data_IF_824854965142
#
_entry.id   IF_824854965142
#
_cell.length_a   1.000
_cell.length_b   1.000
_cell.length_c   1.000
_cell.angle_alpha   90.00
_cell.angle_beta   90.00
_cell.angle_gamma   90.00
#
_symmetry.space_group_name_H-M   'P 1'
#
loop_
_entity.id
_entity.type
_entity.pdbx_description
1 polymer ?
#
# COMPACT_ATOMS: atom_id res chain seq x y z
N UNK A 1 -23.52 -48.67 -1.05
CA UNK A 1 -23.35 -48.28 0.34
C UNK A 1 -21.82 -49.04 -0.07
N UNK A 2 -20.78 -48.18 -0.03
CA UNK A 2 -20.39 -46.80 1.17
C UNK A 2 -19.37 -46.15 0.41
N UNK A 3 -19.82 -44.63 0.44
CA UNK A 3 -20.15 -43.73 1.18
C UNK A 3 -18.49 -43.30 1.28
N UNK A 4 -17.72 -42.08 1.30
CA UNK A 4 -16.34 -41.61 1.66
C UNK A 4 -15.41 -40.78 1.02
N UNK A 5 -15.75 -39.52 1.14
CA UNK A 5 -14.63 -37.85 0.84
C UNK A 5 -13.62 -37.88 0.51
N UNK A 6 -13.65 -36.71 -0.51
CA UNK A 6 -12.65 -35.91 -1.08
C UNK A 6 -11.51 -35.73 0.44
N UNK A 7 -10.75 -35.73 0.20
CA UNK A 7 -8.99 -35.05 0.52
C UNK A 7 -8.93 -34.17 -0.72
N UNK A 8 -8.83 -32.79 -0.52
CA UNK A 8 -7.78 -32.07 -1.69
C UNK A 8 -6.15 -31.92 -0.34
N UNK A 9 -5.11 -32.42 -0.80
CA UNK A 9 -4.33 -32.48 -0.41
C UNK A 9 -3.49 -31.08 -0.75
N UNK A 10 -3.59 -29.99 -0.10
CA UNK A 10 -2.98 -28.46 0.11
C UNK A 10 -1.83 -28.73 0.71
N UNK A 11 -0.63 -28.73 -0.60
CA UNK A 11 0.53 -27.98 -0.58
C UNK A 11 1.17 -27.85 0.73
N UNK A 12 1.57 -28.33 1.91
CA UNK A 12 2.19 -26.91 2.89
C UNK A 12 3.60 -26.17 2.35
N UNK A 13 3.94 -26.52 1.59
CA UNK A 13 5.03 -25.83 0.73
C UNK A 13 5.57 -24.72 0.42
N UNK A 14 3.99 -24.11 -0.42
CA UNK A 14 3.77 -23.28 -1.36
C UNK A 14 3.02 -21.65 -1.34
N UNK A 15 3.08 -21.52 -0.04
CA UNK A 15 2.99 -19.98 0.10
C UNK A 15 3.73 -19.02 0.30
N UNK A 16 4.81 -19.00 0.24
CA UNK A 16 5.83 -18.05 0.61
C UNK A 16 6.72 -16.86 -0.20
N UNK A 17 5.73 -17.04 -2.17
CA UNK A 17 6.59 -16.24 -2.27
C UNK A 17 5.74 -15.14 -3.40
N UNK A 18 4.64 -14.93 -3.40
CA UNK A 18 3.71 -13.78 -3.08
C UNK A 18 3.45 -13.07 -2.13
N UNK A 19 4.33 -11.87 -2.13
CA UNK A 19 4.01 -10.85 -1.11
C UNK A 19 2.54 -9.97 -1.71
N UNK A 20 1.04 -10.14 -1.20
CA UNK A 20 0.15 -9.95 -2.52
C UNK A 20 0.51 -8.17 -1.93
N UNK A 21 -0.05 -7.57 -3.18
CA UNK A 21 -0.36 -6.12 -3.24
C UNK A 21 -0.85 -5.94 -2.52
N UNK A 22 -2.12 -7.13 -2.30
CA UNK A 22 -3.62 -6.74 -1.73
C UNK A 22 -3.42 -6.60 -0.16
N UNK A 23 -2.42 -6.19 0.67
CA UNK A 23 -2.33 -6.19 1.92
C UNK A 23 -2.60 -4.63 2.57
N UNK A 24 -2.25 -3.82 1.21
CA UNK A 24 -2.34 -2.03 1.33
C UNK A 24 -3.52 -1.48 1.66
N UNK A 25 -3.72 -0.72 2.83
CA UNK A 25 -5.22 -0.14 2.76
C UNK A 25 -5.43 0.41 1.69
N UNK A 26 -6.81 1.05 0.88
CA UNK A 26 -7.50 1.45 0.31
C UNK A 26 -7.70 2.79 1.55
N UNK A 27 -7.43 4.09 1.41
CA UNK A 27 -7.75 4.98 2.01
C UNK A 27 -8.42 6.06 0.50
N UNK A 28 -9.43 6.68 0.96
CA UNK A 28 -10.37 7.68 0.44
C UNK A 28 -9.53 8.93 0.70
N UNK A 29 -8.93 9.92 -0.92
CA UNK A 29 -8.60 10.70 -1.14
C UNK A 29 -8.64 11.85 -0.18
N UNK A 30 -9.71 11.71 0.61
CA UNK A 30 -9.88 13.57 1.66
C UNK A 30 -9.70 13.05 2.94
N UNK A 31 -9.09 11.67 3.41
CA UNK A 31 -8.86 10.87 4.84
C UNK A 31 -7.49 11.48 5.21
N UNK A 32 -7.43 12.76 5.91
CA UNK A 32 -5.87 13.63 6.71
C UNK A 32 -4.99 12.31 7.56
N UNK A 33 -4.73 11.21 6.74
CA UNK A 33 -3.52 10.45 7.41
C UNK A 33 -2.54 9.81 6.10
N UNK A 34 -1.46 9.33 7.11
CA UNK A 34 -0.25 8.90 6.32
C UNK A 34 -0.38 7.50 6.86
N UNK A 35 -0.28 7.05 5.01
CA UNK A 35 -0.24 5.42 5.40
C UNK A 35 1.68 5.09 5.00
N UNK A 36 2.43 4.17 6.03
CA UNK A 36 3.25 4.13 6.48
C UNK A 36 3.95 2.66 5.53
N UNK A 37 3.71 2.21 4.67
CA UNK A 37 3.91 0.46 4.02
C UNK A 37 5.26 0.16 3.55
N UNK A 38 5.77 -0.98 4.29
CA UNK A 38 7.39 -1.53 3.83
C UNK A 38 7.03 -2.23 2.52
N UNK A 39 8.04 -1.72 2.44
CA UNK A 39 8.33 -2.29 0.62
C UNK A 39 9.15 -3.94 0.87
N UNK A 40 8.88 -5.35 0.32
CA UNK A 40 9.65 -6.33 0.81
C UNK A 40 10.14 -6.51 2.18
N UNK A 41 9.07 -6.72 3.13
CA UNK A 41 9.60 -6.44 4.83
C UNK A 41 10.71 -8.62 4.23
N UNK A 42 11.76 -7.97 5.24
CA UNK A 42 11.86 -9.03 5.82
C UNK A 42 11.55 -10.09 7.17
N UNK A 43 10.70 -9.58 7.65
CA UNK A 43 9.74 -9.68 8.93
C UNK A 43 8.12 -10.02 8.42
N UNK A 44 7.70 -11.20 8.86
CA UNK A 44 6.51 -11.49 8.36
C UNK A 44 5.70 -10.94 9.22
N UNK A 45 6.10 -10.33 10.77
CA UNK A 45 4.92 -9.44 11.32
C UNK A 45 4.83 -8.02 11.09
N UNK A 46 5.62 -7.65 9.96
CA UNK A 46 5.08 -6.39 9.48
C UNK A 46 4.52 -5.84 8.82
N UNK A 47 3.54 -4.65 9.62
CA UNK A 47 1.94 -4.62 8.40
C UNK A 47 2.14 -2.75 8.00
N UNK A 48 1.13 -2.84 7.60
CA UNK A 48 1.23 -1.25 7.08
C UNK A 48 0.69 -0.31 8.41
N UNK A 49 1.42 0.81 8.74
CA UNK A 49 0.83 1.56 9.62
C UNK A 49 -0.09 3.19 9.00
N UNK A 50 -1.16 3.16 9.35
CA UNK A 50 -1.69 4.20 9.54
C UNK A 50 -1.92 5.33 10.58
N UNK A 51 -1.23 6.57 10.37
CA UNK A 51 -1.17 7.92 11.61
C UNK A 51 -2.11 8.64 11.04
N UNK A 52 -2.33 9.64 11.71
CA UNK A 52 -2.67 10.92 11.40
C UNK A 52 -1.98 12.02 10.43
N UNK A 53 -2.54 12.70 9.83
CA UNK A 53 -1.95 13.77 8.91
C UNK A 53 -0.62 14.73 9.16
N UNK A 54 -1.19 15.00 10.80
CA UNK A 54 -1.07 16.07 11.87
C UNK A 54 0.77 15.38 12.15
N UNK A 55 0.91 14.41 12.17
CA UNK A 55 2.14 13.98 12.68
C UNK A 55 3.38 14.15 11.81
N UNK A 56 4.08 15.17 12.74
CA UNK A 56 5.82 14.61 11.99
C UNK A 56 6.25 13.52 11.97
N UNK A 57 6.52 12.94 10.80
CA UNK A 57 7.94 11.81 10.77
C UNK A 57 9.20 11.78 10.48
N UNK A 58 9.92 11.83 11.24
CA UNK A 58 11.36 11.89 10.88
C UNK A 58 11.96 10.27 10.57
N UNK A 59 12.42 9.89 9.88
CA UNK A 59 13.15 8.92 8.74
C UNK A 59 14.97 9.32 8.72
N UNK A 60 15.31 8.40 9.72
CA UNK A 60 17.13 7.94 9.51
C UNK A 60 17.20 6.73 8.52
N UNK A 61 17.79 6.48 8.21
CA UNK A 61 18.68 5.37 7.57
C UNK A 61 19.83 5.12 8.07
N UNK A 62 19.75 3.79 8.37
CA UNK A 62 20.81 2.64 8.31
C UNK A 62 20.98 1.95 7.54
N UNK A 63 22.77 1.81 6.24
CA UNK A 63 22.58 0.88 5.48
C UNK A 63 24.09 0.87 5.39
N UNK A 64 24.34 -0.62 4.68
CA UNK A 64 26.17 -0.90 4.46
C UNK A 64 26.10 0.15 3.32
N UNK A 65 25.46 1.12 2.66
CA UNK A 65 26.18 1.94 2.05
C UNK A 65 26.12 3.37 2.76
N UNK A 66 26.92 4.16 1.80
CA UNK A 66 26.80 5.84 2.14
C UNK A 66 25.62 6.39 1.91
N UNK A 67 25.13 5.91 1.20
CA UNK A 67 23.53 6.44 0.61
C UNK A 67 22.63 5.65 0.47
N UNK A 68 21.67 6.47 0.41
CA UNK A 68 19.71 5.98 0.12
C UNK A 68 19.29 6.57 -1.14
N UNK A 69 18.27 6.19 -1.59
CA UNK A 69 17.49 6.48 -2.71
C UNK A 69 15.91 7.06 -2.29
N UNK A 70 15.72 8.31 -2.36
CA UNK A 70 13.92 8.94 -2.15
C UNK A 70 13.45 8.50 -3.84
N UNK A 71 12.29 8.44 -3.64
CA UNK A 71 11.61 8.75 -4.63
C UNK A 71 10.38 9.38 -4.59
N UNK A 72 9.95 10.63 -5.27
CA UNK A 72 8.60 11.45 -4.72
C UNK A 72 8.18 11.63 -6.23
N UNK A 73 6.76 11.19 -6.10
CA UNK A 73 6.03 11.45 -7.57
C UNK A 73 6.68 11.16 -8.78
N UNK A 74 7.32 9.69 -8.48
CA UNK A 74 7.91 9.47 -9.87
C UNK A 74 9.64 10.21 -9.88
N UNK A 75 10.28 11.36 -9.43
CA UNK A 75 10.94 11.91 -9.36
C UNK A 75 12.73 11.11 -8.17
N UNK A 76 13.56 10.66 -8.83
CA UNK A 76 14.57 10.06 -7.40
C UNK A 76 15.62 10.78 -7.34
N UNK A 77 15.75 10.69 -5.77
CA UNK A 77 17.22 11.31 -5.43
C UNK A 77 18.03 10.18 -4.73
N UNK A 78 19.70 10.64 -4.69
CA UNK A 78 20.25 9.67 -3.89
C UNK A 78 21.15 10.77 -3.30
N UNK A 79 20.71 10.73 -1.56
CA UNK A 79 20.83 11.03 -0.54
C UNK A 79 22.11 9.93 0.15
N UNK A 80 23.09 11.07 0.83
CA UNK A 80 23.61 10.19 1.97
C UNK A 80 23.16 10.27 3.25
N UNK A 81 23.58 8.83 3.90
CA UNK A 81 23.06 8.19 4.95
C UNK A 81 22.95 9.52 6.14
N UNK A 82 23.88 10.04 6.15
CA UNK A 82 23.74 11.32 7.42
C UNK A 82 22.48 12.37 7.09
N UNK A 83 22.24 12.25 6.37
CA UNK A 83 20.89 12.85 5.72
C UNK A 83 19.67 12.45 6.39
N UNK A 84 18.82 13.19 7.53
CA UNK A 84 17.35 12.46 7.74
C UNK A 84 16.73 13.56 6.78
N UNK A 85 15.02 12.33 6.94
CA UNK A 85 13.82 12.89 6.00
C UNK A 85 12.89 13.09 7.08
N UNK A 86 12.45 14.66 7.58
CA UNK A 86 11.11 14.67 7.56
C UNK A 86 10.46 14.78 7.02
N UNK A 87 8.84 14.19 7.15
CA UNK A 87 7.78 14.43 5.81
C UNK A 87 7.03 15.27 7.16
N UNK A 88 6.54 16.13 6.53
CA UNK A 88 5.24 16.92 7.46
C UNK A 88 3.97 17.67 6.16
N UNK A 89 2.60 17.67 6.89
CA UNK A 89 1.77 17.88 6.30
C UNK A 89 2.04 19.43 5.59
N UNK A 90 1.85 19.43 4.10
CA UNK A 90 2.21 20.65 3.55
C UNK A 90 0.94 22.17 4.01
N UNK A 91 1.23 23.30 4.37
CA UNK A 91 0.42 23.86 4.46
C UNK A 91 -0.39 24.57 3.43
N UNK A 92 -0.45 23.89 1.98
CA UNK A 92 -1.57 24.15 0.78
C UNK A 92 -2.17 22.28 0.34
N UNK A 93 -2.86 22.35 -0.06
CA UNK A 93 -3.73 21.38 -0.86
C UNK A 93 -3.82 21.66 -1.85
N UNK A 94 -3.56 20.89 -3.36
CA UNK A 94 -3.56 20.51 -4.32
C UNK A 94 -5.54 20.31 -4.83
N UNK A 95 -5.99 21.75 -5.65
CA UNK A 95 -7.19 21.58 -5.96
C UNK A 95 -7.73 20.59 -7.17
N UNK A 96 -8.68 19.47 -6.82
CA UNK A 96 -9.57 18.71 -8.17
C UNK A 96 -10.60 18.96 -8.11
N UNK A 97 -10.43 19.52 -9.96
CA UNK A 97 -12.05 19.38 -10.23
C UNK A 97 -12.59 18.13 -10.77
N UNK A 98 -13.66 17.59 -10.36
CA UNK A 98 -14.36 16.50 -10.34
C UNK A 98 -15.78 16.86 -11.50
N UNK A 99 -15.94 16.17 -12.53
CA UNK A 99 -17.66 15.93 -12.72
C UNK A 99 -18.75 15.76 -11.58
N UNK A 100 -19.84 16.27 -12.10
CA UNK A 100 -20.68 16.09 -10.99
C UNK A 100 -21.21 14.84 -10.72
N UNK A 101 -21.23 13.54 -11.68
CA UNK A 101 -21.22 12.26 -11.59
C UNK A 101 -20.08 11.32 -11.10
N UNK A 102 -18.77 12.15 -10.07
CA UNK A 102 -17.98 11.85 -10.38
C UNK A 102 -18.95 11.23 -8.29
N UNK A 103 -18.07 9.64 -8.49
CA UNK A 103 -18.22 8.78 -7.12
C UNK A 103 -16.61 7.73 -7.04
N UNK A 104 -16.38 8.22 -5.72
CA UNK A 104 -15.01 7.50 -5.43
C UNK A 104 -15.17 5.95 -5.62
N UNK A 105 -16.29 5.73 -4.36
CA UNK A 105 -16.66 4.03 -4.73
C UNK A 105 -16.94 3.21 -6.19
N UNK A 106 -17.81 4.41 -6.82
CA UNK A 106 -18.09 3.63 -8.40
C UNK A 106 -16.60 3.64 -9.31
N UNK A 107 -16.18 4.21 -9.04
CA UNK A 107 -14.75 4.42 -9.39
C UNK A 107 -13.67 2.95 -9.11
N UNK A 108 -13.59 3.26 -7.96
CA UNK A 108 -13.14 1.93 -7.33
C UNK A 108 -13.44 0.50 -7.21
N UNK A 109 -14.67 0.32 -7.50
CA UNK A 109 -15.43 -0.95 -8.24
C UNK A 109 -15.16 -0.88 -9.66
N UNK A 110 -15.58 0.00 -10.49
CA UNK A 110 -14.80 0.11 -11.88
C UNK A 110 -13.46 -0.59 -12.34
N UNK A 111 -12.09 0.09 -11.81
CA UNK A 111 -10.79 0.24 -11.90
C UNK A 111 -10.58 -0.96 -11.15
N UNK A 112 -10.89 -1.66 -9.89
CA UNK A 112 -11.01 -2.92 -9.57
C UNK A 112 -11.35 -4.10 -9.98
N UNK A 113 -12.72 -3.85 -10.52
CA UNK A 113 -13.56 -5.35 -11.26
C UNK A 113 -13.87 -5.88 -9.80
N UNK A 114 -14.53 -4.82 -8.87
CA UNK A 114 -15.01 -5.34 -7.72
C UNK A 114 -16.84 -5.35 -8.01
N UNK A 115 -17.02 -6.58 -7.53
CA UNK A 115 -18.34 -7.37 -7.79
C UNK A 115 -18.64 -7.71 -8.71
N UNK A 116 -17.79 -8.17 -9.51
CA UNK A 116 -18.14 -8.05 -11.20
C UNK A 116 -18.45 -9.63 -10.93
N UNK A 117 -19.43 -10.37 -11.02
CA UNK A 117 -19.81 -11.85 -11.08
C UNK A 117 -19.13 -12.28 -12.62
N UNK A 118 -18.19 -13.56 -13.07
CA UNK A 118 -18.43 -14.28 -14.09
C UNK A 118 -20.08 -14.74 -14.50
N UNK A 119 -20.80 -14.52 -13.87
CA UNK A 119 -22.32 -14.96 -14.14
C UNK A 119 -22.97 -13.41 -14.84
N UNK A 120 -22.71 -12.28 -14.80
CA UNK A 120 -23.27 -11.08 -15.65
C UNK A 120 -22.86 -10.99 -17.13
N UNK A 121 -21.74 -11.63 -17.70
CA UNK A 121 -21.82 -12.15 -19.01
C UNK A 121 -22.32 -12.94 -19.35
#
# INVERSE_FOLDING_TARGET
MISGRRTNRVDPHRLDSLQPFGRRPIVQPTAPCWVLSPIAPHSLTMRPLVVADSHIIDISVESRTDTYRVTLDGRSLILPIDVKLRLRRAPFVTKIVHSTDHNFIDTLRAKLLWGISKRDE
#
